data_IF_117088198482
#
_entry.id   IF_117088198482
#
_cell.length_a   1.000
_cell.length_b   1.000
_cell.length_c   1.000
_cell.angle_alpha   90.00
_cell.angle_beta   90.00
_cell.angle_gamma   90.00
#
_symmetry.space_group_name_H-M   'P 1'
#
loop_
_entity.id
_entity.type
_entity.pdbx_description
1 polymer ?
#
# COMPACT_ATOMS: atom_id res chain seq x y z
N UNK A 1 -12.83 -63.75 40.08
CA UNK A 1 -13.73 -61.86 40.18
C UNK A 1 -13.08 -61.55 40.96
N UNK A 2 -12.79 -60.28 40.17
CA UNK A 2 -12.12 -59.28 40.68
C UNK A 2 -11.84 -57.92 39.27
N UNK A 3 -12.50 -57.07 38.88
CA UNK A 3 -12.16 -56.37 37.46
C UNK A 3 -11.70 -54.81 38.20
N UNK A 4 -10.50 -54.46 37.79
CA UNK A 4 -9.87 -53.32 38.04
C UNK A 4 -10.89 -52.04 37.09
N UNK A 5 -11.35 -51.56 38.12
CA UNK A 5 -12.04 -49.86 37.49
C UNK A 5 -11.12 -49.94 37.03
N UNK A 6 -11.04 -49.04 36.05
CA UNK A 6 -10.37 -47.67 34.89
C UNK A 6 -10.92 -46.45 36.16
N UNK A 7 -10.00 -45.54 36.55
CA UNK A 7 -10.89 -44.35 36.65
C UNK A 7 -10.88 -43.55 35.58
N UNK A 8 -11.68 -43.57 34.81
CA UNK A 8 -11.53 -42.44 34.32
C UNK A 8 -11.69 -41.06 34.42
N UNK A 9 -10.35 -40.25 34.87
CA UNK A 9 -10.26 -38.72 35.81
C UNK A 9 -11.42 -37.41 34.37
N UNK A 10 -12.07 -37.24 34.65
CA UNK A 10 -12.92 -36.57 34.32
C UNK A 10 -12.01 -35.62 34.45
N UNK A 11 -12.15 -34.48 32.89
CA UNK A 11 -11.03 -33.65 33.23
C UNK A 11 -12.39 -32.49 33.15
N UNK A 12 -11.66 -31.35 34.07
CA UNK A 12 -12.63 -30.57 34.48
C UNK A 12 -12.95 -29.68 33.09
N UNK A 13 -13.82 -29.47 32.42
CA UNK A 13 -14.34 -28.49 31.28
C UNK A 13 -13.63 -26.88 32.27
N UNK A 14 -12.75 -26.29 31.45
CA UNK A 14 -12.67 -25.13 32.17
C UNK A 14 -13.46 -24.23 31.32
N UNK A 15 -13.84 -23.08 31.74
CA UNK A 15 -15.00 -22.50 31.69
C UNK A 15 -14.92 -21.59 30.27
N UNK A 16 -15.98 -21.64 29.49
CA UNK A 16 -15.89 -21.63 27.96
C UNK A 16 -14.72 -20.06 28.19
N UNK A 17 -14.40 -20.41 27.19
CA UNK A 17 -13.32 -19.15 27.81
C UNK A 17 -13.90 -18.20 26.30
N UNK A 18 -14.44 -16.88 26.97
CA UNK A 18 -14.65 -15.71 26.56
C UNK A 18 -14.56 -15.61 24.85
N UNK A 19 -15.35 -15.90 23.83
CA UNK A 19 -14.77 -15.97 22.35
C UNK A 19 -15.07 -14.30 22.73
N UNK A 20 -13.86 -13.77 22.83
CA UNK A 20 -13.82 -12.41 22.20
C UNK A 20 -13.86 -12.48 20.13
N UNK A 21 -14.34 -12.24 19.50
CA UNK A 21 -14.35 -12.57 18.39
C UNK A 21 -13.21 -11.71 17.78
N UNK A 22 -11.89 -12.48 17.82
CA UNK A 22 -10.48 -12.27 17.31
C UNK A 22 -11.21 -11.74 15.74
N UNK A 23 -11.23 -10.32 15.65
CA UNK A 23 -11.30 -9.98 14.35
C UNK A 23 -9.89 -11.00 13.28
N UNK A 24 -10.27 -11.44 12.69
CA UNK A 24 -9.29 -12.49 11.92
C UNK A 24 -8.58 -11.06 10.90
N UNK A 25 -7.08 -11.20 10.69
CA UNK A 25 -6.43 -10.41 10.03
C UNK A 25 -7.18 -9.97 8.84
N UNK A 26 -7.73 -11.42 8.05
CA UNK A 26 -8.84 -11.14 6.93
C UNK A 26 -9.74 -10.12 6.91
N UNK A 27 -10.63 -9.89 7.94
CA UNK A 27 -11.16 -9.11 8.23
C UNK A 27 -11.08 -7.87 8.92
N UNK A 28 -9.87 -7.56 9.06
CA UNK A 28 -9.15 -6.40 9.90
C UNK A 28 -9.05 -5.60 8.45
N UNK A 29 -8.31 -6.51 7.36
CA UNK A 29 -7.31 -5.88 6.41
C UNK A 29 -8.22 -5.53 5.05
N UNK A 30 -9.89 -6.25 5.08
CA UNK A 30 -10.96 -6.00 3.93
C UNK A 30 -11.58 -4.64 4.54
N UNK A 31 -11.87 -4.78 5.81
CA UNK A 31 -12.47 -3.71 6.51
C UNK A 31 -11.95 -2.28 5.77
N UNK A 32 -9.97 -2.21 6.28
CA UNK A 32 -9.46 -1.25 6.05
C UNK A 32 -9.69 -0.60 4.50
N UNK A 33 -8.83 -1.33 3.78
CA UNK A 33 -8.89 -1.62 2.11
C UNK A 33 -10.65 -0.58 1.98
N UNK A 34 -11.81 -1.39 2.25
CA UNK A 34 -12.87 -0.86 1.80
C UNK A 34 -13.11 0.83 2.24
N UNK A 35 -12.42 1.51 3.51
CA UNK A 35 -12.13 2.60 3.95
C UNK A 35 -11.16 3.46 3.46
N UNK A 36 -10.53 2.97 2.73
CA UNK A 36 -8.92 3.45 1.65
C UNK A 36 -10.00 3.44 0.10
N UNK A 37 -10.46 2.31 -0.12
CA UNK A 37 -11.30 3.15 -1.34
C UNK A 37 -11.96 3.91 -1.60
N UNK A 38 -12.99 3.72 -0.76
CA UNK A 38 -13.92 5.01 -0.37
C UNK A 38 -13.02 6.66 -0.26
N UNK A 39 -12.28 6.43 0.00
CA UNK A 39 -11.20 7.97 0.72
C UNK A 39 -10.75 8.33 -0.83
N UNK A 40 -10.21 7.09 -1.58
CA UNK A 40 -9.65 7.32 -3.06
C UNK A 40 -10.40 7.38 -4.23
N UNK A 41 -11.76 7.39 -4.03
CA UNK A 41 -13.18 7.50 -4.85
C UNK A 41 -13.58 9.16 -4.48
N UNK A 42 -13.97 9.52 -3.35
CA UNK A 42 -13.95 10.92 -3.06
C UNK A 42 -12.72 12.02 -3.22
N UNK A 43 -11.20 11.52 -3.64
CA UNK A 43 -10.44 12.20 -3.74
C UNK A 43 -10.33 12.31 -5.11
N UNK A 44 -10.82 11.06 -6.31
CA UNK A 44 -10.82 11.31 -7.72
C UNK A 44 -11.96 12.07 -8.07
N UNK A 45 -13.27 12.06 -7.55
CA UNK A 45 -14.55 13.05 -7.58
C UNK A 45 -14.45 14.28 -7.34
N UNK A 46 -13.31 14.63 -6.28
CA UNK A 46 -12.48 15.88 -6.64
C UNK A 46 -11.64 16.45 -7.43
N UNK A 47 -10.79 15.61 -7.73
CA UNK A 47 -9.86 15.30 -8.75
C UNK A 47 -10.60 16.04 -10.04
N UNK A 48 -11.48 14.93 -10.40
CA UNK A 48 -12.28 15.41 -12.28
C UNK A 48 -13.27 16.63 -11.91
N UNK A 49 -13.67 17.03 -10.65
CA UNK A 49 -14.59 18.74 -10.53
C UNK A 49 -13.45 19.63 -11.17
N UNK A 50 -11.94 19.40 -10.14
CA UNK A 50 -10.97 20.28 -10.87
C UNK A 50 -10.32 20.46 -12.21
N UNK A 51 -10.64 19.22 -12.77
CA UNK A 51 -10.39 19.38 -14.58
C UNK A 51 -11.52 19.87 -14.95
N UNK A 52 -12.76 19.38 -14.44
CA UNK A 52 -13.80 20.60 -15.81
C UNK A 52 -13.76 21.97 -15.16
N UNK A 53 -13.40 22.38 -13.76
CA UNK A 53 -13.51 23.69 -13.74
C UNK A 53 -12.63 24.13 -14.68
N UNK A 54 -11.30 23.75 -14.74
CA UNK A 54 -10.20 24.08 -15.25
C UNK A 54 -10.48 24.30 -17.07
N UNK A 55 -11.19 23.59 -17.35
CA UNK A 55 -11.49 22.93 -18.55
C UNK A 55 -12.24 24.50 -19.06
N UNK A 56 -13.57 24.96 -18.24
CA UNK A 56 -14.64 25.74 -18.35
C UNK A 56 -13.21 27.62 -17.99
N UNK A 57 -12.60 27.29 -17.56
CA UNK A 57 -11.79 28.51 -17.38
C UNK A 57 -11.19 28.76 -18.11
N UNK A 58 -10.35 27.93 -19.03
CA UNK A 58 -9.69 27.67 -20.18
C UNK A 58 -10.84 27.87 -21.35
N UNK A 59 -11.55 27.71 -21.75
CA UNK A 59 -12.90 28.06 -22.81
C UNK A 59 -13.22 29.52 -21.94
N UNK A 60 -13.37 29.63 -21.25
CA UNK A 60 -13.55 31.44 -20.79
C UNK A 60 -12.41 32.29 -21.30
N UNK A 61 -11.27 31.97 -21.03
CA UNK A 61 -9.98 32.78 -21.86
C UNK A 61 -9.92 33.15 -22.83
N UNK A 62 -10.16 31.63 -23.53
CA UNK A 62 -10.08 31.48 -25.02
C UNK A 62 -11.41 32.81 -25.76
N UNK A 63 -12.73 32.48 -25.08
CA UNK A 63 -13.69 33.44 -25.34
C UNK A 63 -13.89 34.80 -25.38
N UNK A 64 -13.16 35.32 -23.95
CA UNK A 64 -12.66 36.30 -23.75
C UNK A 64 -11.51 37.19 -24.66
N UNK A 65 -11.04 36.45 -25.15
CA UNK A 65 -9.93 36.44 -26.01
C UNK A 65 -9.93 36.81 -27.44
N UNK A 66 -11.42 36.43 -28.17
CA UNK A 66 -11.92 36.10 -28.80
C UNK A 66 -12.93 37.60 -29.01
N UNK A 67 -13.43 37.78 -27.94
CA UNK A 67 -14.16 38.73 -27.93
C UNK A 67 -13.40 40.18 -27.71
N UNK A 68 -12.24 39.87 -27.64
CA UNK A 68 -11.30 41.36 -27.38
C UNK A 68 -10.50 41.58 -28.08
N UNK A 69 -10.76 40.14 -29.25
CA UNK A 69 -9.86 41.00 -30.77
C UNK A 69 -11.08 41.44 -31.67
N UNK A 70 -12.13 41.34 -31.14
CA UNK A 70 -13.71 41.63 -32.24
C UNK A 70 -14.15 43.65 -31.71
N UNK A 71 -13.81 43.36 -30.45
CA UNK A 71 -14.61 44.60 -29.61
C UNK A 71 -13.54 45.95 -29.30
N UNK A 72 -12.94 45.14 -29.60
CA UNK A 72 -11.57 46.70 -29.27
C UNK A 72 -11.35 47.51 -27.69
N UNK A 73 -12.01 47.47 -26.86
CA UNK A 73 -12.93 47.51 -25.73
C UNK A 73 -12.26 47.20 -24.40
N UNK A 74 -11.47 46.01 -24.81
CA UNK A 74 -10.82 45.03 -23.55
C UNK A 74 -9.68 45.63 -23.08
N UNK A 75 -9.73 45.82 -22.13
CA UNK A 75 -8.25 46.35 -21.29
C UNK A 75 -7.71 45.31 -20.67
N UNK A 76 -5.85 44.94 -20.75
CA UNK A 76 -5.13 43.81 -20.21
C UNK A 76 -5.64 43.30 -18.87
N UNK A 77 -5.83 44.09 -17.78
CA UNK A 77 -6.79 43.61 -16.66
C UNK A 77 -7.62 42.42 -16.28
N UNK A 78 -8.33 42.34 -17.32
CA UNK A 78 -9.41 41.59 -17.54
C UNK A 78 -9.16 40.16 -17.42
N UNK A 79 -7.61 39.94 -18.35
CA UNK A 79 -7.02 38.68 -18.34
C UNK A 79 -6.52 38.15 -17.63
N UNK A 80 -6.15 39.18 -16.74
CA UNK A 80 -5.15 38.83 -15.22
C UNK A 80 -5.60 37.78 -14.59
N UNK A 81 -7.54 38.26 -14.01
CA UNK A 81 -8.03 37.74 -13.50
C UNK A 81 -8.26 36.06 -13.75
N UNK A 82 -8.90 35.77 -15.19
CA UNK A 82 -9.04 34.31 -15.48
C UNK A 82 -7.92 33.84 -15.72
N UNK A 83 -6.88 34.02 -15.83
CA UNK A 83 -5.43 33.64 -15.54
C UNK A 83 -5.13 32.86 -14.43
N UNK A 84 -5.30 33.99 -13.36
CA UNK A 84 -4.74 33.82 -11.98
C UNK A 84 -5.75 32.73 -11.39
N UNK A 85 -6.95 32.69 -11.99
CA UNK A 85 -7.86 31.52 -11.56
C UNK A 85 -7.53 30.37 -11.94
N UNK A 86 -7.11 30.19 -13.26
CA UNK A 86 -6.33 28.98 -14.31
C UNK A 86 -5.20 28.20 -13.37
N UNK A 87 -4.23 29.74 -12.64
CA UNK A 87 -2.98 29.02 -12.58
C UNK A 87 -3.45 28.57 -11.17
N UNK A 88 -3.98 28.58 -10.43
CA UNK A 88 -4.61 28.59 -8.84
C UNK A 88 -5.31 26.92 -8.93
N UNK A 89 -6.19 27.40 -10.44
CA UNK A 89 -7.07 25.76 -10.45
C UNK A 89 -5.80 24.52 -10.85
N UNK A 90 -4.74 24.96 -11.83
CA UNK A 90 -3.71 24.28 -12.09
C UNK A 90 -2.79 23.48 -10.69
N UNK A 91 -2.37 24.32 -10.02
CA UNK A 91 -2.29 24.33 -8.58
C UNK A 91 -2.76 23.06 -7.74
N UNK A 92 -4.21 23.14 -7.87
CA UNK A 92 -5.10 22.20 -6.56
C UNK A 92 -4.83 21.56 -7.30
N UNK A 93 -4.73 20.97 -8.79
CA UNK A 93 -5.10 19.65 -9.59
C UNK A 93 -3.65 18.92 -9.03
N UNK A 94 -2.93 19.76 -9.36
CA UNK A 94 -1.30 19.41 -8.76
C UNK A 94 -1.35 18.36 -7.82
N UNK A 95 -1.95 19.04 -6.35
CA UNK A 95 -2.13 18.93 -5.08
C UNK A 95 -3.17 17.75 -4.49
N UNK A 96 -4.09 17.59 -5.79
CA UNK A 96 -5.29 16.70 -5.67
C UNK A 96 -4.37 15.29 -6.31
N UNK A 97 -3.43 15.51 -7.26
CA UNK A 97 -3.00 14.25 -7.80
C UNK A 97 -1.87 13.78 -6.81
N UNK A 98 -1.06 14.37 -5.78
CA UNK A 98 -0.51 14.09 -4.94
C UNK A 98 -1.13 12.93 -3.79
N UNK A 99 -2.51 13.37 -3.66
CA UNK A 99 -3.77 13.08 -2.66
C UNK A 99 -4.14 12.15 -3.21
N UNK A 100 -4.49 12.07 -4.32
CA UNK A 100 -4.91 10.32 -5.05
C UNK A 100 -3.96 9.40 -4.77
N UNK A 101 -2.60 10.14 -5.62
CA UNK A 101 -1.59 9.45 -5.85
C UNK A 101 -1.34 8.22 -4.25
N UNK A 102 -1.11 9.04 -3.09
CA UNK A 102 -1.02 8.55 -1.61
C UNK A 102 -2.38 7.41 -1.65
N UNK A 103 -3.19 8.36 -1.35
CA UNK A 103 -4.86 7.28 -1.29
C UNK A 103 -4.37 6.05 -2.12
N UNK A 104 -3.90 5.70 -3.24
CA UNK A 104 -3.82 4.53 -4.00
C UNK A 104 -3.26 3.80 -3.24
N UNK A 105 -1.79 4.38 -3.21
CA UNK A 105 -0.93 3.25 -2.56
C UNK A 105 -1.32 3.12 -0.99
N UNK A 106 -2.19 3.25 -0.30
CA UNK A 106 -2.76 2.63 0.63
C UNK A 106 -3.91 2.23 0.25
N UNK A 107 -4.26 1.69 -0.60
CA UNK A 107 -5.06 0.69 -1.65
C UNK A 107 -4.97 -0.34 -1.74
N UNK A 108 -3.46 -0.39 -2.42
CA UNK A 108 -2.52 -1.51 -3.14
C UNK A 108 -1.82 -1.99 -2.11
N UNK A 109 -1.41 -1.33 -0.82
CA UNK A 109 -0.98 -2.02 0.39
C UNK A 109 -1.90 -2.99 0.83
N UNK A 110 -3.09 -2.93 1.04
CA UNK A 110 -4.24 -4.01 1.48
C UNK A 110 -4.59 -4.77 0.26
N UNK A 111 -4.68 -4.20 -0.77
CA UNK A 111 -5.15 -5.20 -1.74
C UNK A 111 -3.94 -6.55 -2.14
N UNK A 112 -2.46 -5.83 -1.76
CA UNK A 112 -1.02 -6.82 -2.14
C UNK A 112 -1.77 -7.79 -0.19
N UNK A 113 -1.94 -7.10 0.05
CA UNK A 113 -1.33 -8.21 1.62
C UNK A 113 -3.14 -9.17 1.82
N UNK A 114 -4.16 -8.64 1.45
CA UNK A 114 -5.35 -9.43 0.91
C UNK A 114 -4.88 -10.84 -0.16
N UNK A 115 -3.94 -10.37 -1.20
CA UNK A 115 -3.59 -11.18 -2.42
C UNK A 115 -2.95 -12.34 -1.69
N UNK A 116 -1.78 -12.14 -0.64
CA UNK A 116 -1.02 -12.71 0.27
C UNK A 116 -1.58 -13.94 1.31
N UNK A 117 -3.11 -13.02 1.85
CA UNK A 117 -3.61 -14.27 3.10
C UNK A 117 -4.62 -15.05 1.75
N UNK A 118 -5.06 -14.75 0.81
CA UNK A 118 -5.92 -15.30 -0.25
C UNK A 118 -5.34 -16.52 -1.09
N UNK A 119 -3.68 -16.29 -1.25
CA UNK A 119 -2.96 -17.01 -2.08
C UNK A 119 -2.58 -16.83 -3.44
N UNK A 120 -3.38 -15.58 -3.57
CA UNK A 120 -3.18 -15.02 -5.07
C UNK A 120 -2.24 -14.16 -5.18
N UNK A 121 -0.82 -13.90 -4.51
CA UNK A 121 0.50 -13.49 -4.90
C UNK A 121 0.91 -12.97 -5.83
N UNK A 122 1.54 -14.87 -6.11
CA UNK A 122 2.44 -15.09 -7.35
C UNK A 122 2.00 -14.68 -8.67
N UNK A 123 3.53 -13.69 -9.34
CA UNK A 123 3.63 -12.69 -10.33
C UNK A 123 3.31 -11.38 -10.10
N UNK A 124 2.52 -10.79 -9.10
CA UNK A 124 2.51 -10.30 -8.73
C UNK A 124 3.63 -8.81 -7.84
N UNK A 125 4.66 -9.18 -7.44
CA UNK A 125 5.33 -8.61 -6.43
C UNK A 125 7.22 -8.60 -7.00
N UNK A 126 7.93 -8.12 -6.44
CA UNK A 126 9.47 -8.30 -6.99
C UNK A 126 10.04 -9.78 -6.55
N UNK A 127 9.75 -10.34 -7.86
CA UNK A 127 10.47 -11.43 -7.64
C UNK A 127 12.57 -11.56 -7.07
N UNK A 128 12.70 -10.49 -6.86
CA UNK A 128 13.94 -11.05 -6.45
C UNK A 128 15.54 -11.13 -7.69
N UNK A 129 14.90 -11.12 -8.82
CA UNK A 129 15.66 -11.68 -9.83
C UNK A 129 17.23 -10.66 -9.77
N UNK A 130 17.39 -9.68 -9.04
CA UNK A 130 18.69 -9.09 -8.74
C UNK A 130 19.81 -9.67 -7.74
N UNK A 131 18.90 -10.62 -7.16
CA UNK A 131 19.38 -11.15 -5.69
C UNK A 131 19.54 -12.94 -6.35
N UNK A 132 19.22 -13.62 -7.18
CA UNK A 132 19.58 -14.46 -7.64
C UNK A 132 20.72 -15.26 -7.80
N UNK A 133 21.51 -16.12 -7.09
CA UNK A 133 22.57 -16.64 -7.33
C UNK A 133 22.43 -18.48 -7.64
N UNK A 134 22.64 -19.03 -8.88
CA UNK A 134 22.47 -20.29 -9.26
C UNK A 134 23.47 -20.93 -8.28
N UNK A 135 24.58 -20.65 -7.95
CA UNK A 135 25.65 -21.34 -7.04
C UNK A 135 25.41 -21.51 -5.84
N UNK A 136 24.24 -20.88 -5.12
CA UNK A 136 23.56 -20.76 -3.50
C UNK A 136 23.11 -22.10 -3.55
N UNK A 137 23.83 -22.54 -1.99
CA UNK A 137 23.69 -23.89 -1.25
C UNK A 137 21.85 -24.70 -1.78
N UNK A 138 21.20 -23.76 -1.69
CA UNK A 138 19.91 -24.37 -1.21
C UNK A 138 18.34 -22.98 -1.60
N UNK A 139 19.60 -22.22 -2.89
CA UNK A 139 18.44 -21.15 -3.12
C UNK A 139 17.11 -21.25 -4.20
N UNK A 140 18.01 -22.52 -4.94
CA UNK A 140 17.46 -22.71 -6.68
C UNK A 140 16.07 -23.75 -5.68
N UNK A 141 16.76 -24.90 -4.83
CA UNK A 141 15.79 -25.98 -4.21
C UNK A 141 14.43 -25.73 -3.40
N UNK A 142 15.03 -24.39 -2.91
CA UNK A 142 13.87 -23.51 -2.02
C UNK A 142 13.01 -22.45 -2.66
N UNK A 143 12.77 -22.54 -4.19
CA UNK A 143 12.48 -21.39 -5.11
C UNK A 143 12.89 -20.15 -4.02
N UNK A 144 13.91 -19.89 -3.66
CA UNK A 144 14.12 -18.18 -2.53
C UNK A 144 13.89 -16.82 -3.88
N UNK A 145 14.41 -16.83 -5.06
CA UNK A 145 13.82 -16.29 -6.09
C UNK A 145 13.01 -16.35 -7.08
N UNK A 146 12.92 -15.29 -8.01
CA UNK A 146 11.78 -15.79 -9.49
C UNK A 146 10.43 -15.55 -9.19
N UNK A 147 9.58 -15.92 -10.17
CA UNK A 147 8.24 -15.95 -9.95
C UNK A 147 7.89 -17.20 -9.27
N UNK A 148 6.44 -16.91 -7.77
CA UNK A 148 5.94 -17.76 -6.86
C UNK A 148 6.99 -18.32 -5.76
N UNK A 149 7.91 -17.15 -5.68
CA UNK A 149 8.68 -17.57 -4.83
C UNK A 149 8.78 -17.07 -3.51
N UNK A 150 9.83 -17.73 -2.24
CA UNK A 150 9.58 -17.25 -1.10
C UNK A 150 10.16 -15.50 -0.97
N UNK A 151 10.87 -14.95 -1.68
CA UNK A 151 11.12 -13.53 -1.85
C UNK A 151 9.99 -12.61 -2.47
N UNK A 152 9.23 -13.22 -3.74
CA UNK A 152 8.26 -12.29 -3.93
C UNK A 152 6.91 -12.67 -2.76
N UNK A 153 6.86 -13.96 -2.12
CA UNK A 153 6.06 -13.89 -0.98
C UNK A 153 5.94 -13.15 0.32
N UNK A 154 7.02 -12.32 0.58
CA UNK A 154 7.48 -11.76 1.94
C UNK A 154 8.22 -10.71 1.52
N UNK A 155 8.15 -10.17 0.37
CA UNK A 155 9.24 -9.03 0.33
C UNK A 155 8.13 -7.91 -0.09
N UNK A 156 7.83 -7.23 1.00
CA UNK A 156 7.03 -6.43 1.31
C UNK A 156 7.74 -4.79 1.46
N UNK A 157 9.06 -4.83 1.36
CA UNK A 157 10.27 -3.53 1.14
C UNK A 157 9.97 -2.43 0.24
N UNK A 158 9.98 -1.31 0.12
CA UNK A 158 10.06 -0.34 -0.71
C UNK A 158 10.81 0.39 -1.59
N UNK A 159 12.54 0.09 -0.50
CA UNK A 159 13.70 0.37 -1.02
C UNK A 159 14.12 -0.32 -1.70
N UNK A 160 15.26 -0.08 -2.24
CA UNK A 160 16.38 -1.44 -2.72
C UNK A 160 17.24 -1.78 -1.71
N UNK A 161 17.26 -1.36 -1.18
CA UNK A 161 18.19 -1.47 0.48
C UNK A 161 17.12 -2.39 1.32
N UNK A 162 16.17 -1.82 2.01
CA UNK A 162 15.32 -2.76 2.43
C UNK A 162 15.24 -4.47 1.65
N UNK A 163 14.98 -4.41 0.09
CA UNK A 163 14.77 -5.35 -0.83
C UNK A 163 15.82 -6.59 -0.43
N UNK A 164 17.28 -5.55 -0.76
CA UNK A 164 18.44 -6.41 -0.37
C UNK A 164 18.66 -7.09 0.99
N UNK A 165 18.57 -6.35 1.78
CA UNK A 165 18.13 -6.94 3.45
C UNK A 165 17.47 -8.17 3.79
N UNK A 166 16.30 -8.01 2.81
CA UNK A 166 15.80 -9.37 2.87
C UNK A 166 16.47 -10.38 2.64
N UNK A 167 16.65 -10.35 1.15
CA UNK A 167 17.70 -10.88 0.43
C UNK A 167 18.22 -11.74 1.32
N UNK A 168 19.28 -11.01 1.67
CA UNK A 168 20.86 -11.47 2.14
C UNK A 168 19.81 -12.42 3.80
N UNK A 169 18.68 -11.84 4.79
CA UNK A 169 18.06 -12.59 5.33
C UNK A 169 17.73 -14.13 4.87
N UNK A 170 17.14 -14.05 3.76
CA UNK A 170 17.04 -15.61 3.34
C UNK A 170 18.35 -16.35 2.80
N UNK A 171 19.35 -15.85 2.14
CA UNK A 171 20.44 -16.33 2.02
C UNK A 171 21.49 -16.83 3.44
N UNK A 172 21.22 -16.26 4.77
CA UNK A 172 22.14 -16.49 5.42
C UNK A 172 21.24 -16.55 6.47
N UNK A 173 20.70 -17.80 7.05
CA UNK A 173 20.37 -17.67 8.85
C UNK A 173 20.77 -17.60 9.93
N UNK A 174 20.57 -16.12 10.48
CA UNK A 174 21.06 -16.06 11.53
C UNK A 174 20.60 -17.12 12.81
N UNK A 175 21.44 -16.51 13.91
CA UNK A 175 21.48 -17.12 14.91
C UNK A 175 20.68 -16.83 16.08
N UNK A 176 20.07 -18.13 17.09
CA UNK A 176 19.26 -17.86 17.65
C UNK A 176 18.70 -16.54 18.52
N UNK A 177 19.92 -16.18 19.26
CA UNK A 177 19.42 -14.75 19.91
C UNK A 177 19.11 -13.73 18.55
N UNK A 178 19.54 -13.49 17.62
CA UNK A 178 19.34 -12.48 16.43
C UNK A 178 17.63 -12.92 15.98
N UNK A 179 17.30 -14.18 15.89
CA UNK A 179 15.73 -14.59 15.47
C UNK A 179 14.92 -13.94 16.99
N UNK A 180 15.39 -14.36 18.00
CA UNK A 180 14.35 -14.33 19.15
C UNK A 180 14.23 -12.36 19.13
N UNK A 181 15.15 -11.84 18.77
CA UNK A 181 15.26 -10.53 19.16
C UNK A 181 14.42 -9.96 17.10
N UNK A 182 14.51 -10.36 16.45
CA UNK A 182 13.40 -10.14 15.12
C UNK A 182 11.47 -10.96 15.62
N UNK A 183 11.88 -11.32 16.44
CA UNK A 183 10.32 -12.26 16.70
C UNK A 183 9.64 -11.17 17.49
N UNK A 184 10.32 -10.52 18.55
CA UNK A 184 10.27 -9.53 19.18
C UNK A 184 9.72 -8.18 18.95
N UNK A 185 10.83 -7.72 17.54
CA UNK A 185 10.78 -6.47 16.94
C UNK A 185 8.80 -6.99 16.10
N UNK A 186 9.19 -7.90 15.38
CA UNK A 186 7.62 -8.03 15.02
C UNK A 186 6.48 -8.66 15.63
N UNK A 187 6.87 -8.80 17.12
CA UNK A 187 5.58 -8.61 17.83
C UNK A 187 5.05 -7.75 18.00
N UNK A 188 5.84 -6.41 18.58
CA UNK A 188 5.54 -5.08 18.80
C UNK A 188 5.22 -4.63 17.54
N UNK A 189 5.43 -4.36 16.03
CA UNK A 189 5.27 -4.34 14.97
C UNK A 189 3.59 -4.47 14.65
N UNK A 190 3.39 -5.81 14.74
CA UNK A 190 2.52 -6.70 13.94
C UNK A 190 1.09 -5.77 14.33
N UNK A 191 0.66 -5.30 15.54
CA UNK A 191 -0.67 -4.94 16.12
C UNK A 191 -0.75 -3.16 15.82
N UNK A 192 0.10 -2.60 15.40
CA UNK A 192 0.73 -1.51 14.78
C UNK A 192 0.53 -0.85 13.47
N UNK A 193 -0.71 -1.12 12.62
CA UNK A 193 -1.57 -1.50 11.45
C UNK A 193 -1.36 0.34 10.98
N UNK A 194 -1.58 1.32 11.11
CA UNK A 194 -1.32 2.52 10.77
C UNK A 194 0.32 3.10 10.67
N UNK A 195 1.29 2.51 11.13
CA UNK A 195 2.65 2.58 11.24
C UNK A 195 3.09 2.19 10.12
N UNK A 196 2.47 0.76 9.75
CA UNK A 196 2.76 -0.24 8.99
C UNK A 196 2.33 0.33 7.31
N UNK A 197 1.03 0.46 7.50
CA UNK A 197 0.54 1.44 6.60
C UNK A 197 1.08 2.76 5.98
N UNK A 198 1.57 3.49 6.66
CA UNK A 198 2.21 4.93 6.92
C UNK A 198 3.65 4.38 5.96
N UNK A 199 4.32 3.73 6.84
CA UNK A 199 5.50 3.12 5.94
C UNK A 199 5.63 2.76 4.51
N UNK A 200 4.10 1.87 4.68
CA UNK A 200 4.49 1.46 2.89
C UNK A 200 4.34 2.43 2.02
N UNK A 201 3.44 3.56 2.40
CA UNK A 201 2.93 4.67 1.67
C UNK A 201 3.46 5.61 1.48
N UNK A 202 4.59 5.78 2.21
CA UNK A 202 5.40 7.29 2.34
C UNK A 202 6.52 7.02 0.92
N UNK A 203 6.51 5.49 0.67
CA UNK A 203 7.65 4.88 -0.43
C UNK A 203 7.54 5.49 -1.89
N UNK A 204 7.47 6.41 -3.02
CA UNK A 204 7.43 6.07 -3.69
C UNK A 204 7.75 8.43 -4.45
N UNK A 205 8.43 8.76 -3.98
CA UNK A 205 8.90 10.03 -4.88
C UNK A 205 10.28 9.95 -4.94
N UNK A 206 11.19 8.92 -4.60
CA UNK A 206 12.67 8.58 -5.23
C UNK A 206 12.46 8.18 -6.54
N UNK A 207 11.94 7.24 -6.63
CA UNK A 207 12.03 6.18 -7.66
C UNK A 207 11.27 7.05 -9.63
N UNK A 208 11.10 8.17 -9.63
CA UNK A 208 10.26 8.80 -10.27
C UNK A 208 11.36 10.06 -11.01
N UNK A 209 12.56 9.90 -10.32
CA UNK A 209 13.43 11.46 -10.61
C UNK A 209 15.09 10.26 -10.94
N UNK A 210 14.61 9.25 -11.32
CA UNK A 210 16.00 8.71 -12.13
C UNK A 210 15.71 8.24 -13.17
#
# INVERSE_FOLDING_TARGET
MRRARGQTAERPAGPAARYTAHVTPHEQYAARQAAREARRAALQRQSNRLSSVRLALAALVLAMAWMAWYAHWFTPVWIALPALAFAAAVVAHVLAGHRLAHASRQVEFYRRALARLEERWAGTGDRGTLFENDQHLYASDLDVFGEGSLFELLCAARTPMGARKLADWLLAPADRAEIERRHQEIADLAPRLDQRERIASFAVDATAAA
#
